data_IF_315221573059
#
_entry.id   IF_315221573059
#
_cell.length_a   1.000
_cell.length_b   1.000
_cell.length_c   1.000
_cell.angle_alpha   90.00
_cell.angle_beta   90.00
_cell.angle_gamma   90.00
#
_symmetry.space_group_name_H-M   'P 1'
#
loop_
_entity.id
_entity.type
_entity.pdbx_description
1 polymer ?
#
# COMPACT_ATOMS: atom_id res chain seq x y z
N UNK A 1 10.68 16.48 10.70
CA UNK A 1 9.41 15.14 10.87
C UNK A 1 9.83 13.96 10.91
N UNK A 2 9.54 13.46 11.76
CA UNK A 2 10.08 11.56 11.92
C UNK A 2 9.56 11.06 10.39
N UNK A 3 10.55 10.20 9.84
CA UNK A 3 9.82 9.77 8.49
C UNK A 3 9.22 8.44 9.35
N UNK A 4 7.58 8.53 9.02
CA UNK A 4 7.29 7.45 9.69
C UNK A 4 7.97 5.94 8.82
N UNK A 5 7.90 4.60 9.26
CA UNK A 5 8.05 3.04 8.05
C UNK A 5 6.49 2.66 7.74
N UNK A 6 6.43 3.24 6.30
CA UNK A 6 5.41 3.02 6.15
C UNK A 6 4.85 1.77 5.41
N UNK A 7 3.67 0.89 5.72
CA UNK A 7 3.49 -0.33 5.47
C UNK A 7 3.26 -0.49 4.30
N UNK A 8 3.78 -1.91 4.24
CA UNK A 8 4.63 -2.39 2.69
C UNK A 8 2.84 -2.64 1.84
N UNK A 9 2.81 -1.65 1.12
CA UNK A 9 1.89 -1.26 0.27
C UNK A 9 1.72 -1.70 -1.35
N UNK A 10 2.60 -2.09 -1.71
CA UNK A 10 3.63 -1.88 -3.34
C UNK A 10 2.89 -3.15 -3.73
N UNK A 11 2.12 -4.39 -3.53
CA UNK A 11 1.50 -5.42 -3.59
C UNK A 11 0.10 -4.42 -4.54
N UNK A 12 -0.42 -3.32 -3.97
CA UNK A 12 -1.58 -2.86 -4.31
C UNK A 12 -1.10 -1.68 -5.13
N UNK A 13 0.41 -0.96 -5.26
CA UNK A 13 0.78 -0.51 -6.31
C UNK A 13 0.88 -1.03 -7.72
N UNK A 14 1.61 -2.08 -7.29
CA UNK A 14 1.96 -3.11 -8.48
C UNK A 14 0.42 -4.08 -9.28
N UNK A 15 -0.48 -3.94 -8.35
CA UNK A 15 -1.82 -4.17 -9.05
C UNK A 15 -2.14 -3.56 -9.93
N UNK A 16 -2.31 -1.98 -9.53
CA UNK A 16 -2.61 -0.82 -10.01
C UNK A 16 -2.24 -1.18 -11.70
N UNK A 17 -0.33 -0.93 -11.60
CA UNK A 17 0.05 -0.90 -12.83
C UNK A 17 -0.31 -1.90 -13.94
N UNK A 18 -0.06 -3.14 -13.14
CA UNK A 18 -0.25 -4.34 -14.00
C UNK A 18 -1.78 -4.68 -14.38
N UNK A 19 -2.90 -4.23 -13.74
CA UNK A 19 -4.32 -4.34 -14.59
C UNK A 19 -4.40 -3.82 -15.30
N UNK A 20 -3.87 -2.19 -15.30
CA UNK A 20 -3.78 -1.40 -16.28
C UNK A 20 -2.76 -1.85 -17.65
N UNK A 21 -2.14 -2.58 -17.57
CA UNK A 21 -1.26 -2.94 -18.56
C UNK A 21 -1.42 -4.40 -19.51
N UNK A 22 -1.78 -5.60 -18.08
CA UNK A 22 -1.18 -6.89 -18.43
C UNK A 22 -2.55 -7.50 -18.61
N UNK A 23 -3.77 -7.08 -17.29
CA UNK A 23 -4.80 -7.97 -17.60
C UNK A 23 -5.21 -7.19 -19.54
N UNK A 24 -6.63 -8.84 -20.07
CA UNK A 24 -6.88 -8.38 -21.40
C UNK A 24 -7.77 -7.66 -21.14
N UNK A 25 -8.80 -7.19 -22.01
CA UNK A 25 -10.38 -6.67 -22.23
C UNK A 25 -11.36 -7.24 -21.10
N UNK A 26 -11.35 -8.46 -21.20
CA UNK A 26 -12.01 -9.44 -20.43
C UNK A 26 -11.86 -9.18 -19.37
N UNK A 27 -10.52 -9.53 -18.73
CA UNK A 27 -10.70 -9.59 -17.09
C UNK A 27 -10.90 -8.09 -16.81
N UNK A 28 -10.07 -7.41 -17.98
CA UNK A 28 -10.32 -5.66 -17.02
C UNK A 28 -12.50 -5.35 -17.54
N UNK A 29 -12.87 -6.06 -17.85
CA UNK A 29 -14.52 -5.88 -17.92
C UNK A 29 -15.00 -6.79 -16.39
N UNK A 30 -14.37 -7.43 -16.26
CA UNK A 30 -14.87 -8.62 -15.31
C UNK A 30 -14.43 -7.82 -14.11
N UNK A 31 -13.13 -7.49 -13.74
CA UNK A 31 -12.59 -6.74 -12.50
C UNK A 31 -13.51 -5.19 -12.23
N UNK A 32 -14.11 -4.52 -13.54
CA UNK A 32 -14.98 -3.58 -13.43
C UNK A 32 -16.10 -4.41 -12.90
N UNK A 33 -16.91 -5.14 -13.55
CA UNK A 33 -18.40 -5.26 -12.80
C UNK A 33 -18.34 -6.38 -11.64
N UNK A 34 -17.61 -6.13 -11.26
CA UNK A 34 -17.42 -7.03 -9.13
C UNK A 34 -16.96 -5.70 -8.75
N UNK A 35 -18.06 -6.06 -7.12
CA UNK A 35 -17.69 -5.39 -6.16
C UNK A 35 -16.46 -5.00 -5.88
N UNK A 36 -15.42 -6.06 -5.72
CA UNK A 36 -13.97 -5.21 -5.51
C UNK A 36 -12.95 -4.65 -6.31
N UNK A 37 -14.01 -4.61 -7.76
CA UNK A 37 -12.99 -3.70 -8.67
C UNK A 37 -13.80 -2.19 -8.31
N UNK A 38 -14.76 -2.33 -8.03
CA UNK A 38 -15.23 -0.35 -7.94
C UNK A 38 -14.94 -0.12 -6.37
N UNK A 39 -14.89 -1.35 -5.44
CA UNK A 39 -14.14 -0.54 -4.23
C UNK A 39 -12.58 -0.24 -4.66
N UNK A 40 -12.00 -1.33 -5.67
CA UNK A 40 -10.13 -0.66 -5.84
C UNK A 40 -10.46 0.51 -6.79
N UNK A 41 -11.55 0.66 -7.67
CA UNK A 41 -11.46 2.16 -8.13
C UNK A 41 -12.00 3.05 -6.98
N UNK A 42 -12.09 2.57 -6.63
CA UNK A 42 -12.34 4.44 -5.21
C UNK A 42 -11.45 4.66 -4.82
N UNK A 43 -10.79 3.25 -4.15
CA UNK A 43 -9.70 3.52 -3.14
C UNK A 43 -8.58 4.60 -3.89
N UNK A 44 -8.62 4.24 -5.78
CA UNK A 44 -7.40 4.78 -6.35
C UNK A 44 -7.85 6.11 -6.66
N UNK A 45 -9.45 6.88 -6.53
CA UNK A 45 -9.73 7.97 -7.03
C UNK A 45 -9.15 9.05 -5.70
N UNK A 46 -9.39 8.47 -4.37
CA UNK A 46 -9.20 9.26 -3.47
C UNK A 46 -7.82 9.42 -3.39
N UNK A 47 -6.80 8.66 -3.78
CA UNK A 47 -4.95 8.70 -3.96
C UNK A 47 -4.88 9.47 -5.12
N UNK A 48 -5.81 9.89 -5.99
CA UNK A 48 -4.97 10.68 -7.24
C UNK A 48 -4.40 11.60 -7.28
N UNK A 49 -4.55 12.39 -6.25
CA UNK A 49 -3.95 13.40 -5.76
C UNK A 49 -2.20 13.26 -5.49
N UNK A 50 -2.37 12.64 -4.50
CA UNK A 50 -1.06 11.96 -4.51
C UNK A 50 -0.24 11.40 -5.04
N UNK A 51 -0.61 10.30 -5.59
CA UNK A 51 -0.07 9.89 -7.08
C UNK A 51 0.55 10.42 -8.46
N UNK A 52 -0.22 11.62 -8.17
CA UNK A 52 -0.23 13.09 -9.62
C UNK A 52 1.39 13.82 -8.75
N UNK A 53 1.16 14.03 -7.82
CA UNK A 53 2.44 14.63 -7.05
C UNK A 53 3.59 13.65 -7.36
N UNK A 54 3.77 12.17 -6.67
CA UNK A 54 4.45 10.87 -6.81
C UNK A 54 4.60 11.32 -8.43
N UNK A 55 4.20 11.33 -9.53
CA UNK A 55 4.60 11.17 -10.87
C UNK A 55 5.43 12.23 -11.27
N UNK A 56 4.73 13.31 -11.06
CA UNK A 56 5.31 15.01 -11.17
C UNK A 56 6.78 15.21 -10.92
N UNK A 57 7.26 14.66 -9.32
CA UNK A 57 8.60 14.54 -8.85
C UNK A 57 9.37 13.64 -9.63
N UNK A 58 8.33 12.12 -9.83
CA UNK A 58 9.38 11.07 -10.36
C UNK A 58 9.90 11.98 -12.11
N UNK A 59 9.40 12.37 -12.78
CA UNK A 59 9.43 13.00 -13.67
C UNK A 59 10.33 14.31 -13.87
N UNK A 60 10.28 15.25 -12.79
CA UNK A 60 11.28 16.06 -12.55
C UNK A 60 12.68 15.95 -12.45
N UNK A 61 12.74 14.76 -11.63
CA UNK A 61 13.92 14.25 -10.88
C UNK A 61 14.62 13.70 -12.29
N UNK A 62 13.88 12.53 -12.99
CA UNK A 62 14.41 12.38 -14.52
C UNK A 62 14.84 13.24 -15.54
N UNK A 63 14.65 14.91 -15.51
CA UNK A 63 14.29 15.70 -16.63
C UNK A 63 15.58 16.11 -15.84
N UNK A 64 15.75 16.79 -14.89
CA UNK A 64 16.93 17.25 -14.68
C UNK A 64 18.33 16.03 -14.46
N UNK A 65 18.20 14.85 -14.23
CA UNK A 65 19.31 13.71 -14.47
C UNK A 65 19.34 13.72 -16.11
N UNK A 66 19.00 13.61 -16.69
CA UNK A 66 18.68 13.59 -18.44
C UNK A 66 19.73 15.54 -18.74
N UNK A 67 19.17 16.36 -18.18
CA UNK A 67 20.13 17.38 -18.83
C UNK A 67 21.71 17.67 -17.81
N UNK A 68 21.74 17.16 -16.69
CA UNK A 68 23.11 16.12 -16.54
C UNK A 68 23.86 15.36 -17.21
N UNK A 69 23.10 14.80 -17.26
CA UNK A 69 24.24 13.48 -18.16
C UNK A 69 24.37 14.08 -19.93
N UNK A 70 23.39 15.03 -20.58
CA UNK A 70 23.56 16.08 -21.12
C UNK A 70 24.79 16.75 -21.74
N UNK A 71 24.62 17.61 -20.80
CA UNK A 71 26.09 18.52 -20.00
C UNK A 71 27.35 18.02 -19.56
N UNK A 72 27.30 16.81 -19.11
CA UNK A 72 29.09 16.11 -18.58
C UNK A 72 28.77 16.36 -17.59
N UNK A 73 27.69 16.90 -16.24
CA UNK A 73 27.67 16.82 -15.41
C UNK A 73 27.26 15.82 -14.56
N UNK A 74 27.69 15.59 -13.53
CA UNK A 74 27.59 14.54 -12.59
C UNK A 74 26.75 15.89 -11.48
N UNK A 75 24.88 14.89 -10.98
CA UNK A 75 24.67 15.16 -9.55
C UNK A 75 25.96 15.47 -8.65
N UNK A 76 25.88 16.41 -7.56
CA UNK A 76 26.71 16.71 -6.44
C UNK A 76 25.53 14.91 -5.75
N UNK A 77 26.48 14.46 -4.63
CA UNK A 77 25.90 13.83 -3.32
C UNK A 77 24.77 13.92 -2.84
N UNK A 78 24.97 15.68 -2.61
CA UNK A 78 24.01 16.39 -1.67
C UNK A 78 22.67 16.66 -2.50
N UNK A 79 22.60 16.93 -3.95
CA UNK A 79 21.91 16.97 -5.01
C UNK A 79 21.22 15.46 -5.06
N UNK A 80 21.67 14.73 -4.99
CA UNK A 80 21.18 12.98 -4.80
C UNK A 80 20.37 12.73 -3.65
N UNK A 81 20.90 13.13 -2.53
CA UNK A 81 20.09 13.03 -1.32
C UNK A 81 19.14 13.33 -1.25
N UNK A 82 19.18 14.68 -1.76
CA UNK A 82 17.35 15.70 -1.50
C UNK A 82 16.73 14.81 -2.26
N UNK A 83 16.97 15.08 -3.72
CA UNK A 83 15.90 13.93 -4.72
C UNK A 83 15.59 12.47 -4.13
N UNK A 84 16.12 11.79 -3.12
CA UNK A 84 16.07 10.69 -2.62
C UNK A 84 14.88 10.93 -1.34
N UNK A 85 15.33 11.68 -0.63
CA UNK A 85 14.50 12.35 0.13
C UNK A 85 13.00 12.82 -0.74
N UNK A 86 12.87 13.57 -1.50
CA UNK A 86 11.90 13.81 -1.49
C UNK A 86 10.70 12.90 -2.23
N UNK A 87 11.65 12.62 -3.10
CA UNK A 87 10.67 10.88 -3.86
C UNK A 87 10.26 9.82 -2.88
N UNK A 88 11.09 9.34 -1.26
CA UNK A 88 10.69 9.22 -0.83
C UNK A 88 9.93 9.41 0.10
N UNK A 89 9.56 10.54 0.69
CA UNK A 89 8.42 11.40 1.13
C UNK A 89 7.12 10.98 -0.10
N UNK A 90 7.31 11.57 -0.82
CA UNK A 90 6.29 11.60 -1.85
C UNK A 90 5.38 10.06 -1.96
N UNK A 91 6.86 9.18 -2.26
CA UNK A 91 6.19 7.85 -1.78
C UNK A 91 5.12 7.44 -0.89
N UNK A 92 5.62 7.62 0.40
CA UNK A 92 4.99 7.21 1.53
C UNK A 92 4.23 8.30 1.58
N UNK A 93 3.63 8.86 1.50
CA UNK A 93 2.58 10.16 1.12
C UNK A 93 1.38 8.95 0.47
N UNK A 94 1.70 8.64 -0.91
CA UNK A 94 1.24 7.59 -1.56
C UNK A 94 0.76 6.48 -1.13
N UNK A 95 1.72 5.72 -0.19
CA UNK A 95 1.51 4.36 0.21
C UNK A 95 0.77 4.67 1.28
N UNK A 96 0.81 5.75 2.24
CA UNK A 96 -0.17 5.73 3.26
C UNK A 96 -1.81 5.96 3.07
N UNK A 97 -1.46 7.30 2.12
CA UNK A 97 -3.45 7.29 1.37
C UNK A 97 -3.68 5.84 1.40
N UNK A 98 -3.19 4.57 0.13
CA UNK A 98 -3.67 3.50 -0.12
C UNK A 98 -3.61 2.78 0.60
N UNK A 99 -3.13 2.59 1.79
CA UNK A 99 -3.20 2.12 3.23
C UNK A 99 -4.11 2.56 3.69
N UNK A 100 -4.63 3.57 4.04
CA UNK A 100 -6.11 4.65 4.65
C UNK A 100 -7.01 4.27 4.06
N UNK A 101 -7.13 4.58 2.97
CA UNK A 101 -8.19 4.53 1.94
C UNK A 101 -8.41 2.74 1.31
N UNK A 102 -8.01 1.58 1.89
CA UNK A 102 -8.19 0.29 1.72
C UNK A 102 -8.43 -0.30 2.68
N UNK A 103 -7.76 0.22 4.11
CA UNK A 103 -8.19 -0.69 5.20
C UNK A 103 -8.00 0.10 6.74
N UNK A 104 -8.74 1.41 6.67
CA UNK A 104 -9.15 2.57 7.47
C UNK A 104 -9.01 2.32 8.78
N UNK A 105 -9.63 1.24 9.41
CA UNK A 105 -9.65 0.67 10.95
C UNK A 105 -7.67 0.20 11.04
N UNK A 106 -7.65 -0.53 10.45
CA UNK A 106 -5.98 -1.29 10.69
C UNK A 106 -5.38 0.41 10.40
N UNK A 107 -4.61 0.96 9.51
CA UNK A 107 -4.44 2.27 9.54
C UNK A 107 -4.54 3.08 10.68
N UNK A 108 -5.95 3.72 10.99
CA UNK A 108 -6.06 4.15 12.47
C UNK A 108 -5.49 3.70 13.71
N UNK A 109 -5.12 2.22 13.58
CA UNK A 109 -4.96 1.53 14.82
C UNK A 109 -2.95 1.60 14.41
N UNK A 110 -2.49 1.55 13.27
CA UNK A 110 -0.77 2.13 13.44
C UNK A 110 -0.55 3.54 13.23
N UNK A 111 -1.77 4.32 13.02
CA UNK A 111 -1.24 5.89 12.99
C UNK A 111 -0.98 5.93 14.71
N UNK A 112 -2.11 5.35 15.37
CA UNK A 112 -2.62 5.72 16.94
C UNK A 112 -0.99 4.84 17.64
N UNK A 113 -0.59 3.90 17.42
CA UNK A 113 0.39 3.07 17.60
C UNK A 113 1.92 4.32 17.66
N UNK A 114 1.77 4.65 16.20
CA UNK A 114 3.14 5.22 15.64
C UNK A 114 3.11 6.91 16.74
N UNK A 115 1.84 7.51 16.35
CA UNK A 115 1.67 8.69 16.99
C UNK A 115 1.92 8.66 18.67
N UNK A 116 1.99 7.59 19.38
CA UNK A 116 2.18 6.98 21.07
C UNK A 116 3.49 7.20 21.35
N UNK A 117 4.21 6.72 20.09
CA UNK A 117 5.36 6.54 20.07
C UNK A 117 6.74 7.37 20.60
N UNK A 118 6.99 7.21 21.75
CA UNK A 118 7.83 8.33 22.45
C UNK A 118 9.27 9.00 21.39
N UNK A 119 9.48 10.21 21.17
CA UNK A 119 10.38 11.10 19.72
C UNK A 119 11.91 10.15 19.99
N UNK A 120 12.57 9.59 21.13
CA UNK A 120 13.51 9.46 22.11
C UNK A 120 13.58 7.40 21.33
N UNK A 121 12.67 6.88 21.46
CA UNK A 121 12.56 5.60 20.96
C UNK A 121 13.23 5.55 19.41
N UNK A 122 12.08 6.21 18.95
CA UNK A 122 11.74 6.80 17.58
C UNK A 122 13.08 7.01 16.91
N UNK A 123 13.92 8.03 17.42
CA UNK A 123 15.60 8.07 17.30
C UNK A 123 16.18 7.42 17.17
N UNK A 124 16.26 6.34 18.24
CA UNK A 124 16.91 5.49 18.35
C UNK A 124 17.12 4.51 17.46
N UNK A 125 15.68 3.83 17.08
CA UNK A 125 15.17 2.96 15.93
C UNK A 125 15.71 3.31 14.99
N UNK A 126 16.08 4.55 14.27
CA UNK A 126 16.17 5.43 13.27
C UNK A 126 17.90 5.12 13.08
N UNK A 127 18.47 5.20 14.06
CA UNK A 127 19.72 5.35 14.37
C UNK A 127 20.39 3.79 14.24
N UNK A 128 19.86 2.78 14.97
CA UNK A 128 20.06 1.15 14.37
C UNK A 128 19.00 0.82 13.07
N UNK A 129 18.83 1.83 12.46
CA UNK A 129 17.85 1.25 11.26
C UNK A 129 16.99 0.05 11.76
N UNK A 130 16.46 0.01 12.57
CA UNK A 130 15.17 -0.91 13.15
C UNK A 130 14.00 -0.31 13.34
N UNK A 131 13.50 1.14 12.70
CA UNK A 131 12.56 1.52 12.31
C UNK A 131 10.99 0.63 11.93
N UNK A 132 11.26 -0.80 11.23
CA UNK A 132 10.82 -1.82 10.86
C UNK A 132 9.69 -2.23 11.86
N UNK A 133 10.24 -2.58 13.32
CA UNK A 133 10.12 -3.42 14.59
C UNK A 133 8.88 -2.28 15.61
N UNK A 134 9.25 -0.84 15.09
CA UNK A 134 7.80 -0.17 16.09
C UNK A 134 6.56 -0.18 14.94
N UNK A 135 5.66 -0.22 15.63
CA UNK A 135 4.01 -0.76 15.46
C UNK A 135 4.35 -2.27 14.76
N UNK A 136 5.47 -2.76 14.57
CA UNK A 136 5.11 -3.83 13.41
C UNK A 136 3.90 -4.79 13.69
N UNK A 137 3.00 -5.07 14.90
CA UNK A 137 1.69 -5.78 14.95
C UNK A 137 0.97 -5.03 13.75
N UNK A 138 0.74 -3.61 14.25
CA UNK A 138 -0.12 -3.22 13.48
C UNK A 138 0.43 -2.72 11.71
N UNK A 139 1.65 -2.72 11.38
CA UNK A 139 1.72 -2.56 10.18
C UNK A 139 1.35 -3.55 9.49
N UNK A 140 1.60 -4.90 10.31
CA UNK A 140 1.31 -6.15 9.48
C UNK A 140 -0.26 -6.45 9.32
N UNK A 141 -0.88 -5.94 9.84
CA UNK A 141 -1.88 -5.82 9.96
C UNK A 141 -2.73 -5.15 9.07
N UNK A 142 -2.18 -3.97 8.49
CA UNK A 142 -2.23 -3.21 7.58
C UNK A 142 -2.12 -4.37 6.26
N UNK A 143 -1.01 -4.36 5.93
CA UNK A 143 -0.25 -4.95 4.92
C UNK A 143 -1.37 -6.30 4.89
N UNK A 144 -1.87 -7.28 5.52
CA UNK A 144 -2.53 -8.45 5.22
C UNK A 144 -4.05 -7.87 4.88
N UNK A 145 -4.45 -6.98 5.62
CA UNK A 145 -5.55 -6.19 5.09
C UNK A 145 -5.68 -5.74 3.65
N UNK A 146 -4.90 -4.88 2.94
CA UNK A 146 -4.57 -4.51 1.95
C UNK A 146 -4.14 -5.81 0.97
N UNK A 147 -3.14 -6.73 1.55
CA UNK A 147 -2.61 -8.03 0.68
C UNK A 147 -4.50 -8.68 0.58
N UNK A 148 -4.92 -8.81 1.25
CA UNK A 148 -6.52 -9.76 0.73
C UNK A 148 -7.57 -8.64 -0.05
N UNK A 149 -7.46 -7.49 0.01
CA UNK A 149 -8.14 -6.58 -1.04
C UNK A 149 -7.64 -7.04 -2.39
N UNK A 150 -6.42 -7.04 -2.20
CA UNK A 150 -5.64 -7.20 -3.65
C UNK A 150 -5.96 -8.41 -4.30
N UNK A 151 -5.88 -9.75 -3.53
CA UNK A 151 -6.32 -10.61 -4.13
C UNK A 151 -7.38 -11.22 -4.35
N UNK A 152 -8.39 -10.29 -3.32
CA UNK A 152 -9.59 -10.72 -4.32
C UNK A 152 -9.67 -9.47 -5.48
N UNK A 153 -9.39 -8.77 -5.69
CA UNK A 153 -9.12 -8.21 -6.91
C UNK A 153 -8.81 -8.74 -8.50
N UNK A 154 -7.05 -9.76 -7.72
CA UNK A 154 -6.57 -10.35 -8.81
C UNK A 154 -7.78 -11.46 -9.78
N UNK A 155 -8.43 -12.47 -8.09
CA UNK A 155 -9.39 -13.28 -8.48
C UNK A 155 -10.77 -13.06 -9.08
N UNK A 156 -11.15 -11.40 -9.00
CA UNK A 156 -12.29 -11.29 -9.45
C UNK A 156 -11.87 -10.82 -10.84
N UNK A 157 -10.68 -10.60 -11.71
CA UNK A 157 -10.45 -10.41 -12.88
C UNK A 157 -10.13 -11.42 -14.04
N UNK A 158 -9.50 -12.39 -13.01
CA UNK A 158 -9.41 -13.82 -13.80
C UNK A 158 -10.31 -14.56 -13.78
N UNK A 159 -11.16 -14.10 -13.30
CA UNK A 159 -12.40 -14.96 -13.10
C UNK A 159 -12.29 -16.54 -12.78
N UNK A 160 -11.15 -17.21 -12.05
CA UNK A 160 -11.09 -17.78 -10.60
C UNK A 160 -12.46 -17.72 -9.97
N UNK A 161 -13.61 -19.08 -10.35
CA UNK A 161 -15.13 -19.33 -9.79
C UNK A 161 -14.68 -19.57 -8.11
N UNK A 162 -15.32 -18.65 -8.02
CA UNK A 162 -15.06 -18.69 -6.59
C UNK A 162 -16.13 -19.75 -6.17
N UNK A 163 -15.61 -21.14 -6.10
CA UNK A 163 -16.50 -21.97 -5.01
C UNK A 163 -16.75 -22.03 -3.87
N UNK A 164 -18.09 -21.45 -3.87
CA UNK A 164 -18.92 -21.42 -2.73
C UNK A 164 -18.59 -21.95 -1.82
N UNK A 165 -17.54 -21.60 -0.48
CA UNK A 165 -17.15 -22.10 0.95
C UNK A 165 -18.43 -21.21 1.13
N UNK A 166 -19.69 -21.78 0.19
CA UNK A 166 -20.82 -21.63 1.72
C UNK A 166 -20.16 -22.81 2.83
N UNK A 167 -20.14 -21.98 4.22
CA UNK A 167 -19.48 -22.42 5.30
C UNK A 167 -21.02 -23.07 5.89
N UNK A 168 -21.77 -24.24 5.28
CA UNK A 168 -22.59 -24.66 5.76
C UNK A 168 -23.02 -24.84 6.89
N UNK A 169 -24.08 -24.00 7.24
CA UNK A 169 -24.92 -24.41 8.59
C UNK A 169 -25.13 -25.70 8.45
N UNK A 170 -24.59 -26.58 9.27
CA UNK A 170 -25.60 -27.96 10.08
C UNK A 170 -25.30 -28.22 11.51
N UNK A 171 -27.09 -27.62 11.82
CA UNK A 171 -27.49 -27.92 13.52
C UNK A 171 -26.49 -28.76 13.98
N UNK A 172 -26.20 -28.61 15.20
CA UNK A 172 -26.73 -29.21 16.66
C UNK A 172 -26.46 -30.95 16.90
N UNK A 173 -25.99 -31.41 17.58
CA UNK A 173 -26.36 -32.00 19.29
C UNK A 173 -26.22 -31.58 20.40
N UNK A 174 -27.09 -31.25 21.27
CA UNK A 174 -27.23 -31.10 22.80
C UNK A 174 -26.74 -32.26 23.31
N UNK A 175 -25.81 -32.25 23.95
CA UNK A 175 -24.97 -33.48 24.69
C UNK A 175 -25.23 -33.00 26.01
N UNK A 176 -26.42 -32.73 26.94
CA UNK A 176 -26.55 -32.97 28.73
C UNK A 176 -25.66 -34.01 28.76
N UNK A 177 -24.68 -34.47 29.76
CA UNK A 177 -24.19 -35.62 30.75
C UNK A 177 -24.28 -35.27 31.87
N UNK A 178 -25.46 -35.14 33.14
CA UNK A 178 -24.73 -35.42 34.16
C UNK A 178 -24.44 -36.19 34.27
N UNK A 179 -23.41 -36.34 35.43
CA UNK A 179 -22.82 -37.58 36.60
C UNK A 179 -22.11 -36.44 37.23
#
# INVERSE_FOLDING_TARGET
PVVDCPPKVDALLHLLQHAQSKFDKGEKQNLKSQTVGKELQNIFLQCRPYRGKLLQVTKHIKEQQLELDKSGQRATKEEQDEQKQILKQHTQNYQNCLASAACPERYQKFRTCWNRMPPQVVQEFEQHRMTQYLCQTERQAVERCVGTIVSRGVRAAVGTAEGDIEGSDHHGILGHSNL
#
